data_IF_000373418129
#
_entry.id   IF_000373418129
#
_cell.length_a   1.000
_cell.length_b   1.000
_cell.length_c   1.000
_cell.angle_alpha   90.00
_cell.angle_beta   90.00
_cell.angle_gamma   90.00
#
_symmetry.space_group_name_H-M   'P 1'
#
loop_
_entity.id
_entity.type
_entity.pdbx_description
1 polymer ?
#
# COMPACT_ATOMS: atom_id res chain seq x y z
N UNK A 1 -26.44 -4.65 8.15
CA UNK A 1 -26.42 -4.44 7.00
C UNK A 1 -25.44 -5.05 5.86
N UNK A 2 -25.95 -5.94 4.86
CA UNK A 2 -25.27 -6.17 3.89
C UNK A 2 -24.36 -5.24 3.02
N UNK A 3 -23.38 -5.05 2.78
CA UNK A 3 -22.43 -4.77 1.80
C UNK A 3 -21.67 -6.00 1.39
N UNK A 4 -22.84 -6.74 0.51
CA UNK A 4 -23.24 -7.41 -0.37
C UNK A 4 -21.52 -7.40 -1.08
N UNK A 5 -20.08 -8.10 -1.07
CA UNK A 5 -19.77 -8.06 -2.34
C UNK A 5 -20.16 -8.35 -3.12
N UNK A 6 -19.94 -7.19 -4.44
CA UNK A 6 -20.19 -7.09 -5.52
C UNK A 6 -19.28 -7.79 -6.32
N UNK A 7 -19.66 -7.79 -7.84
CA UNK A 7 -19.12 -9.01 -8.58
C UNK A 7 -17.61 -8.01 -9.06
N UNK A 8 -17.99 -6.65 -8.98
CA UNK A 8 -16.58 -6.04 -10.15
C UNK A 8 -15.99 -5.62 -8.57
N UNK A 9 -15.78 -5.89 -7.51
CA UNK A 9 -15.24 -4.84 -6.03
C UNK A 9 -14.35 -5.98 -5.20
N UNK A 10 -14.43 -7.36 -5.24
CA UNK A 10 -13.73 -8.46 -4.81
C UNK A 10 -13.45 -9.46 -5.18
N UNK A 11 -12.23 -9.68 -4.77
CA UNK A 11 -11.43 -10.63 -5.20
C UNK A 11 -11.40 -11.93 -3.81
N UNK A 12 -11.17 -13.15 -3.99
CA UNK A 12 -11.06 -13.93 -2.84
C UNK A 12 -10.29 -15.38 -2.93
N UNK A 13 -9.97 -15.53 -1.97
CA UNK A 13 -9.22 -16.52 -1.61
C UNK A 13 -10.11 -17.61 -0.54
N UNK A 14 -9.68 -19.06 -0.52
CA UNK A 14 -10.39 -19.79 0.36
C UNK A 14 -9.46 -21.13 0.78
N UNK A 15 -9.26 -21.13 2.27
CA UNK A 15 -8.50 -22.08 2.61
C UNK A 15 -9.58 -23.12 3.13
N UNK A 16 -9.27 -24.45 2.15
CA UNK A 16 -9.94 -25.53 1.96
C UNK A 16 -9.72 -26.69 3.09
N UNK A 17 -10.08 -26.60 4.46
CA UNK A 17 -9.21 -27.78 5.23
C UNK A 17 -9.59 -29.28 4.68
N UNK A 18 -8.85 -30.45 4.49
CA UNK A 18 -9.62 -31.32 4.28
C UNK A 18 -10.08 -32.08 5.17
N UNK A 19 -10.23 -31.55 6.78
CA UNK A 19 -11.30 -32.22 7.60
C UNK A 19 -12.89 -32.01 7.53
N UNK A 20 -14.09 -32.63 8.00
CA UNK A 20 -15.25 -32.60 7.82
C UNK A 20 -15.66 -31.53 8.13
N UNK A 21 -15.55 -30.45 9.34
CA UNK A 21 -15.71 -29.50 9.39
C UNK A 21 -14.86 -28.49 10.54
N UNK A 22 -14.54 -27.44 10.18
CA UNK A 22 -13.30 -26.15 10.99
C UNK A 22 -13.85 -26.15 12.47
N UNK A 23 -13.27 -26.74 13.05
CA UNK A 23 -13.78 -26.22 14.56
C UNK A 23 -13.77 -24.80 15.10
N UNK A 24 -14.84 -24.54 15.81
CA UNK A 24 -15.22 -23.34 16.27
C UNK A 24 -14.68 -22.14 17.17
N UNK A 25 -12.85 -23.33 17.57
CA UNK A 25 -11.71 -22.67 18.03
C UNK A 25 -10.95 -22.15 17.31
N UNK A 26 -10.86 -23.27 16.10
CA UNK A 26 -9.95 -22.78 14.73
C UNK A 26 -10.41 -21.25 14.43
N UNK A 27 -11.64 -21.02 14.28
CA UNK A 27 -12.12 -20.02 13.48
C UNK A 27 -11.87 -18.73 14.12
N UNK A 28 -12.34 -18.62 15.29
CA UNK A 28 -12.19 -17.52 16.29
C UNK A 28 -10.64 -17.40 16.65
N UNK A 29 -9.52 -18.53 16.68
CA UNK A 29 -8.12 -18.07 16.49
C UNK A 29 -7.52 -17.26 15.63
N UNK A 30 -8.44 -18.03 14.02
CA UNK A 30 -7.91 -17.33 13.09
C UNK A 30 -8.47 -15.76 13.04
N UNK A 31 -9.61 -15.55 13.19
CA UNK A 31 -10.04 -14.29 12.96
C UNK A 31 -9.67 -13.21 14.39
N UNK A 32 -9.08 -14.22 16.09
CA UNK A 32 -7.85 -13.37 16.55
C UNK A 32 -6.65 -12.65 15.99
N UNK A 33 -6.19 -13.87 15.18
CA UNK A 33 -4.76 -13.72 14.78
C UNK A 33 -5.06 -12.38 13.74
N UNK A 34 -6.09 -12.84 13.12
CA UNK A 34 -6.21 -11.30 11.94
C UNK A 34 -6.29 -9.47 13.01
N UNK A 35 -7.43 -9.99 13.70
CA UNK A 35 -7.38 -8.77 14.17
C UNK A 35 -6.56 -8.06 15.35
N UNK A 36 -5.20 -8.73 15.35
CA UNK A 36 -4.07 -8.63 15.48
C UNK A 36 -3.62 -7.41 14.94
N UNK A 37 -3.49 -7.86 13.81
CA UNK A 37 -2.67 -7.12 12.50
C UNK A 37 -3.56 -5.73 12.30
N UNK A 38 -4.67 -6.26 11.90
CA UNK A 38 -5.69 -5.62 11.32
C UNK A 38 -6.87 -4.87 11.93
N UNK A 39 -7.07 -3.52 12.11
CA UNK A 39 -8.37 -2.92 12.78
C UNK A 39 -9.32 -3.45 12.24
N UNK A 40 -10.58 -3.90 13.38
CA UNK A 40 -11.94 -4.36 12.92
C UNK A 40 -12.40 -2.96 12.67
N UNK A 41 -13.65 -3.23 11.68
CA UNK A 41 -14.14 -2.34 11.09
C UNK A 41 -15.50 -1.52 12.01
N UNK A 42 -15.71 -0.26 11.97
CA UNK A 42 -16.91 -0.27 13.18
C UNK A 42 -17.83 0.91 11.87
N UNK A 43 -19.22 0.40 12.22
CA UNK A 43 -19.56 0.85 11.60
C UNK A 43 -21.15 1.36 12.62
N UNK A 44 -21.44 2.98 12.39
CA UNK A 44 -22.31 3.63 13.94
C UNK A 44 -22.26 2.70 15.27
N UNK A 45 -20.44 3.25 15.34
CA UNK A 45 -19.76 2.23 16.42
C UNK A 45 -19.69 1.62 17.11
N UNK A 46 -20.37 0.36 16.29
CA UNK A 46 -19.92 -0.92 16.57
C UNK A 46 -18.96 -1.26 15.76
N UNK A 47 -18.82 -2.60 16.66
CA UNK A 47 -17.42 -3.58 15.27
C UNK A 47 -18.11 -4.51 14.54
N UNK A 48 -17.53 -4.86 13.45
CA UNK A 48 -17.55 -5.88 12.40
C UNK A 48 -17.79 -6.88 13.15
N UNK A 49 -17.54 -7.85 14.66
CA UNK A 49 -17.34 -8.88 14.75
C UNK A 49 -18.40 -9.98 15.09
N UNK A 50 -18.73 -11.00 13.74
CA UNK A 50 -19.86 -11.95 14.06
C UNK A 50 -19.06 -13.15 14.37
N UNK A 51 -20.39 -14.50 15.06
CA UNK A 51 -19.30 -15.82 15.41
C UNK A 51 -18.81 -16.37 14.74
N UNK A 52 -18.84 -16.59 13.36
CA UNK A 52 -17.73 -16.67 12.43
C UNK A 52 -17.31 -15.62 11.11
N UNK A 53 -17.69 -14.57 11.54
CA UNK A 53 -17.14 -13.93 10.71
C UNK A 53 -16.68 -12.60 10.78
N UNK A 54 -15.60 -11.65 10.47
CA UNK A 54 -15.12 -10.59 10.60
C UNK A 54 -14.30 -9.47 9.34
N UNK A 55 -15.25 -8.27 9.28
CA UNK A 55 -14.51 -7.37 8.69
C UNK A 55 -13.77 -6.19 9.11
N UNK A 56 -12.38 -6.08 8.67
CA UNK A 56 -11.38 -5.57 8.87
C UNK A 56 -10.52 -4.26 8.41
N UNK A 57 -10.34 -2.73 8.12
CA UNK A 57 -10.11 -2.34 7.23
C UNK A 57 -8.26 -2.32 7.04
N UNK A 58 -7.93 -2.48 5.62
CA UNK A 58 -6.77 -2.84 5.44
C UNK A 58 -6.04 -2.00 5.23
N UNK A 59 -6.87 -0.90 4.17
CA UNK A 59 -6.21 0.83 4.49
C UNK A 59 -7.44 1.47 4.27
N UNK A 60 -7.27 2.71 3.14
CA UNK A 60 -8.46 3.72 3.11
C UNK A 60 -9.69 3.11 2.00
N UNK A 61 -9.09 2.33 1.19
CA UNK A 61 -9.92 1.88 0.21
C UNK A 61 -10.06 0.27 -0.11
N UNK A 62 -9.45 -0.29 0.68
CA UNK A 62 -9.42 -1.89 0.67
C UNK A 62 -10.18 -2.35 2.13
N UNK A 63 -10.81 -3.38 2.54
CA UNK A 63 -11.58 -3.80 3.45
C UNK A 63 -11.38 -5.15 3.60
N UNK A 64 -10.62 -6.12 4.74
CA UNK A 64 -10.66 -7.53 4.52
C UNK A 64 -11.73 -8.06 5.39
N UNK A 65 -12.79 -9.31 4.75
CA UNK A 65 -13.54 -9.73 5.39
C UNK A 65 -13.09 -11.40 5.45
N UNK A 66 -13.15 -11.60 6.38
CA UNK A 66 -13.20 -13.60 6.50
C UNK A 66 -14.47 -13.90 7.23
N UNK A 67 -14.67 -14.85 6.17
CA UNK A 67 -15.91 -15.81 7.12
C UNK A 67 -15.82 -17.27 6.68
N UNK A 68 -15.84 -17.72 7.93
CA UNK A 68 -16.03 -19.22 8.05
C UNK A 68 -16.85 -20.28 8.13
N UNK A 69 -17.11 -21.17 6.58
CA UNK A 69 -18.60 -22.08 6.00
C UNK A 69 -17.72 -22.83 6.27
N UNK A 70 -18.51 -24.16 6.55
CA UNK A 70 -18.40 -25.47 6.93
C UNK A 70 -16.61 -25.75 6.62
N UNK A 71 -16.35 -26.39 5.65
CA UNK A 71 -15.17 -27.03 5.68
C UNK A 71 -14.15 -25.67 5.19
N UNK A 72 -14.80 -24.55 4.42
CA UNK A 72 -13.68 -23.29 4.05
C UNK A 72 -13.69 -22.01 5.00
N UNK A 73 -12.18 -21.40 5.07
CA UNK A 73 -12.21 -20.17 5.91
C UNK A 73 -11.76 -19.39 4.02
N UNK A 74 -12.77 -18.33 3.92
CA UNK A 74 -12.76 -17.97 3.02
C UNK A 74 -12.63 -16.32 3.22
N UNK A 75 -11.56 -15.73 2.91
CA UNK A 75 -11.02 -14.17 2.87
C UNK A 75 -11.39 -13.94 1.49
N UNK A 76 -12.38 -12.48 1.92
CA UNK A 76 -12.61 -11.94 0.80
C UNK A 76 -11.58 -10.13 0.92
N UNK A 77 -10.89 -9.48 0.20
CA UNK A 77 -10.68 -8.44 -0.22
C UNK A 77 -11.64 -7.09 -1.49
N UNK A 78 -11.86 -6.64 -0.59
CA UNK A 78 -12.77 -5.99 -1.10
C UNK A 78 -12.40 -4.40 -1.42
N UNK A 79 -12.54 -3.88 -2.63
CA UNK A 79 -12.14 -2.74 -2.89
C UNK A 79 -13.29 -1.60 -3.02
N UNK A 80 -13.73 -0.48 -2.61
CA UNK A 80 -14.62 0.53 -2.90
C UNK A 80 -14.95 0.71 -4.04
N UNK A 81 -14.26 0.59 -5.03
CA UNK A 81 -14.60 1.11 -6.47
C UNK A 81 -14.38 -0.09 -7.41
N UNK A 82 -13.41 -0.60 -7.45
CA UNK A 82 -13.27 -1.72 -8.36
C UNK A 82 -12.35 -3.00 -7.83
N UNK A 83 -12.39 -4.19 -7.88
CA UNK A 83 -11.49 -5.37 -7.79
C UNK A 83 -9.99 -5.15 -8.87
N UNK A 84 -10.37 -4.30 -9.84
CA UNK A 84 -9.02 -3.77 -10.56
C UNK A 84 -7.73 -3.09 -9.81
N UNK A 85 -8.16 -2.51 -8.75
CA UNK A 85 -7.55 -1.56 -7.86
C UNK A 85 -6.99 -1.99 -6.55
N UNK A 86 -7.26 -3.75 -6.62
CA UNK A 86 -6.67 -4.47 -5.37
C UNK A 86 -5.20 -4.61 -5.91
N UNK A 87 -4.39 -3.80 -5.06
CA UNK A 87 -2.62 -4.27 -5.30
C UNK A 87 -2.37 -6.01 -4.97
N UNK A 88 -1.55 -6.06 -5.74
CA UNK A 88 -1.16 -7.57 -5.17
C UNK A 88 -0.14 -8.38 -4.75
N UNK A 89 0.44 -6.46 -3.67
CA UNK A 89 1.28 -7.03 -2.69
C UNK A 89 0.40 -6.87 -1.55
N UNK A 90 -0.47 -5.91 -1.67
CA UNK A 90 -1.60 -6.24 -0.21
C UNK A 90 -2.21 -7.88 -0.36
N UNK A 91 -2.94 -8.03 -1.58
CA UNK A 91 -3.64 -9.61 -1.30
C UNK A 91 -2.32 -10.31 -1.06
N UNK A 92 -1.32 -10.34 -1.87
CA UNK A 92 -0.32 -11.58 -1.21
C UNK A 92 -0.29 -11.61 0.26
N UNK A 93 0.12 -10.21 0.97
CA UNK A 93 0.84 -10.24 2.11
C UNK A 93 -0.48 -10.50 2.98
N UNK A 94 -1.63 -10.38 2.78
CA UNK A 94 -2.74 -10.40 3.57
C UNK A 94 -3.05 -12.16 3.18
N UNK A 95 -2.72 -12.67 2.70
CA UNK A 95 -2.43 -14.29 2.05
C UNK A 95 -1.45 -15.04 3.08
N UNK A 96 -0.21 -14.33 2.32
CA UNK A 96 1.13 -14.70 3.78
C UNK A 96 0.50 -14.87 5.23
N UNK A 97 0.27 -13.49 5.52
CA UNK A 97 0.06 -13.62 6.85
C UNK A 97 -1.09 -14.48 7.59
N UNK A 98 -2.24 -15.11 6.79
CA UNK A 98 -3.35 -15.62 6.98
C UNK A 98 -2.94 -17.48 6.95
N UNK A 99 -2.16 -17.07 6.01
CA UNK A 99 -1.64 -18.69 5.72
C UNK A 99 -0.72 -19.24 6.74
N UNK A 100 0.41 -18.40 6.90
CA UNK A 100 1.07 -18.43 8.35
C UNK A 100 0.05 -18.57 9.99
N UNK A 101 -0.30 -18.18 9.90
CA UNK A 101 -1.46 -18.21 11.15
C UNK A 101 -2.10 -18.96 10.96
N UNK A 102 -2.96 -19.75 10.00
CA UNK A 102 -3.44 -21.02 9.64
C UNK A 102 -2.65 -22.10 10.25
N UNK A 103 -1.18 -22.04 9.55
CA UNK A 103 -0.31 -23.44 9.49
C UNK A 103 -0.27 -23.00 11.22
N UNK A 104 0.47 -22.28 11.95
CA UNK A 104 0.56 -22.14 13.25
C UNK A 104 -0.82 -22.61 14.04
N UNK A 105 -1.59 -22.61 14.01
CA UNK A 105 -3.35 -22.81 14.31
C UNK A 105 -3.44 -24.21 14.35
N UNK A 106 -3.06 -24.81 13.26
CA UNK A 106 -3.27 -26.43 12.55
C UNK A 106 -2.32 -26.85 13.38
N UNK A 107 -1.05 -26.82 13.25
CA UNK A 107 -0.45 -27.36 13.82
C UNK A 107 0.21 -27.63 15.29
N UNK A 108 -0.38 -26.53 16.48
CA UNK A 108 -0.60 -26.84 17.52
C UNK A 108 -2.07 -27.60 17.98
N UNK A 109 -3.10 -27.68 17.06
CA UNK A 109 -4.29 -28.84 17.52
C UNK A 109 -3.34 -30.03 16.84
N UNK A 110 -2.99 -30.24 15.75
CA UNK A 110 -2.25 -31.60 15.37
C UNK A 110 -1.35 -32.10 16.59
N UNK A 111 -0.48 -31.07 17.42
CA UNK A 111 0.76 -31.40 18.35
C UNK A 111 -1.02 -32.09 19.57
N UNK A 112 -1.53 -30.98 19.96
CA UNK A 112 -2.63 -31.33 21.42
C UNK A 112 -3.28 -32.62 20.78
N UNK A 113 -3.57 -32.98 19.94
CA UNK A 113 -4.45 -33.86 19.58
C UNK A 113 -3.58 -35.08 19.52
N UNK A 114 -2.23 -35.39 19.70
CA UNK A 114 -1.49 -36.82 19.65
C UNK A 114 -0.87 -37.19 18.57
N UNK A 115 -1.01 -37.08 17.42
CA UNK A 115 -0.62 -37.84 15.97
C UNK A 115 0.98 -36.65 15.87
N UNK A 116 2.11 -37.64 16.09
CA UNK A 116 3.13 -37.35 16.24
C UNK A 116 3.80 -37.33 14.41
N UNK A 117 2.87 -36.80 14.00
CA UNK A 117 3.30 -36.45 12.26
C UNK A 117 3.50 -35.18 12.09
N UNK A 118 4.78 -34.75 11.88
CA UNK A 118 5.79 -33.65 11.55
C UNK A 118 4.56 -33.69 9.95
N UNK A 119 3.72 -33.33 9.89
CA UNK A 119 2.89 -32.68 8.35
C UNK A 119 3.30 -31.55 7.98
N UNK A 120 3.68 -31.47 6.67
CA UNK A 120 4.04 -30.41 6.55
C UNK A 120 2.84 -29.35 6.09
N UNK A 121 2.83 -28.12 6.18
CA UNK A 121 1.80 -27.23 6.50
C UNK A 121 0.92 -27.32 5.20
N UNK A 122 1.76 -28.01 4.02
CA UNK A 122 0.71 -27.98 2.55
C UNK A 122 0.15 -29.34 2.57
N UNK A 123 0.06 -30.23 4.12
CA UNK A 123 -1.03 -31.37 3.49
C UNK A 123 -2.35 -30.94 4.48
N UNK A 124 -2.21 -30.12 5.20
CA UNK A 124 -3.58 -30.24 6.11
C UNK A 124 -4.94 -29.17 5.70
N UNK A 125 -4.52 -28.12 4.35
CA UNK A 125 -5.77 -27.61 3.69
C UNK A 125 -5.07 -27.16 2.44
N UNK A 126 -6.38 -26.86 1.23
CA UNK A 126 -5.83 -26.55 -0.10
C UNK A 126 -6.36 -25.61 -0.39
N UNK A 127 -5.61 -24.78 -1.25
CA UNK A 127 -5.86 -23.03 -1.63
C UNK A 127 -7.03 -23.12 -2.56
N UNK A 128 -7.51 -22.51 -2.71
CA UNK A 128 -8.59 -22.06 -3.95
C UNK A 128 -8.25 -20.61 -3.82
N UNK A 129 -8.38 -19.88 -5.28
CA UNK A 129 -8.85 -18.21 -5.17
C UNK A 129 -10.11 -18.57 -6.65
N UNK A 130 -10.66 -17.39 -6.02
CA UNK A 130 -11.85 -16.61 -7.11
C UNK A 130 -12.54 -15.64 -6.77
N UNK A 131 -13.36 -15.15 -7.25
CA UNK A 131 -14.23 -14.23 -7.37
C UNK A 131 -15.85 -14.24 -6.69
N UNK A 132 -16.21 -13.33 -6.66
CA UNK A 132 -17.46 -13.19 -6.19
C UNK A 132 -18.58 -13.15 -7.58
N UNK A 133 -19.46 -13.54 -7.59
CA UNK A 133 -20.26 -13.89 -9.12
C UNK A 133 -21.75 -14.20 -8.93
N UNK A 134 -22.51 -12.96 -9.06
CA UNK A 134 -24.58 -12.87 -8.55
C UNK A 134 -24.37 -13.09 -7.04
N UNK A 135 -23.16 -12.73 -6.57
CA UNK A 135 -23.27 -12.98 -5.04
C UNK A 135 -23.10 -14.23 -4.49
N UNK A 136 -22.75 -15.41 -5.48
CA UNK A 136 -21.99 -16.05 -4.46
C UNK A 136 -20.28 -16.41 -5.32
N UNK A 137 -19.52 -17.17 -3.77
CA UNK A 137 -18.39 -16.76 -3.64
C UNK A 137 -18.26 -18.59 -5.10
N UNK A 138 -17.09 -17.89 -6.60
CA UNK A 138 -16.57 -18.58 -7.07
C UNK A 138 -15.19 -18.94 -7.13
N UNK A 139 -15.02 -20.29 -6.69
CA UNK A 139 -13.64 -20.95 -6.47
C UNK A 139 -13.12 -21.96 -7.30
N UNK A 140 -11.63 -21.83 -7.64
CA UNK A 140 -11.00 -22.87 -8.53
C UNK A 140 -9.41 -23.10 -7.57
N UNK A 141 -9.40 -24.08 -7.59
CA UNK A 141 -7.95 -24.75 -7.16
C UNK A 141 -6.67 -23.75 -7.52
N UNK A 142 -5.96 -23.63 -6.76
CA UNK A 142 -4.64 -22.63 -7.26
C UNK A 142 -3.85 -23.88 -8.66
N UNK A 143 -3.92 -24.68 -8.28
CA UNK A 143 -3.25 -25.21 -9.52
C UNK A 143 -3.88 -25.20 -10.70
N UNK A 144 -4.98 -25.13 -10.87
CA UNK A 144 -5.90 -24.97 -12.25
C UNK A 144 -5.99 -23.51 -12.60
N UNK A 145 -6.10 -22.37 -11.46
CA UNK A 145 -5.60 -21.16 -11.90
C UNK A 145 -4.35 -20.48 -12.49
N UNK A 146 -3.48 -21.34 -11.62
CA UNK A 146 -2.15 -21.09 -12.72
C UNK A 146 -1.93 -21.39 -14.05
N UNK A 147 -3.04 -22.16 -14.23
CA UNK A 147 -2.13 -23.38 -15.36
C UNK A 147 -3.53 -22.54 -16.65
N UNK A 148 -4.63 -21.81 -16.31
CA UNK A 148 -5.70 -21.25 -17.44
C UNK A 148 -5.85 -19.66 -17.27
N UNK A 149 -6.23 -19.11 -18.61
CA UNK A 149 -6.52 -17.89 -18.50
C UNK A 149 -7.34 -17.33 -17.82
N UNK A 150 -8.49 -18.49 -18.37
CA UNK A 150 -10.14 -17.88 -17.36
C UNK A 150 -10.72 -19.10 -16.80
N UNK A 151 -11.91 -19.71 -16.05
CA UNK A 151 -12.43 -20.67 -15.86
C UNK A 151 -13.89 -20.38 -15.84
N UNK A 152 -14.46 -21.22 -16.34
CA UNK A 152 -16.29 -21.53 -15.98
C UNK A 152 -16.73 -21.83 -14.53
N UNK A 153 -17.64 -20.79 -14.10
CA UNK A 153 -18.07 -20.84 -12.54
C UNK A 153 -18.86 -22.06 -13.19
N UNK A 154 -19.82 -22.24 -11.58
CA UNK A 154 -20.97 -23.04 -11.77
C UNK A 154 -22.08 -22.72 -12.21
N UNK A 155 -22.55 -20.69 -12.90
CA UNK A 155 -22.97 -20.56 -12.99
C UNK A 155 -23.30 -19.67 -14.71
N UNK A 156 -22.01 -21.02 -15.13
CA UNK A 156 -21.83 -20.73 -16.34
C UNK A 156 -20.78 -19.76 -17.27
N UNK A 157 -20.08 -18.32 -15.93
CA UNK A 157 -20.26 -17.42 -16.41
C UNK A 157 -18.59 -17.68 -16.21
N UNK A 158 -17.68 -16.89 -17.37
CA UNK A 158 -16.82 -16.75 -17.81
C UNK A 158 -15.97 -15.80 -16.68
N UNK A 159 -14.62 -16.39 -16.19
CA UNK A 159 -13.93 -15.48 -15.37
C UNK A 159 -12.50 -15.49 -15.64
N UNK A 160 -11.73 -14.19 -15.38
CA UNK A 160 -10.12 -14.06 -15.80
C UNK A 160 -9.56 -14.52 -14.40
N UNK A 161 -8.75 -15.46 -14.57
CA UNK A 161 -7.42 -15.80 -13.57
C UNK A 161 -6.77 -15.19 -12.97
N UNK A 162 -6.64 -13.37 -13.67
CA UNK A 162 -5.63 -12.76 -13.34
C UNK A 162 -5.96 -12.09 -11.98
N UNK A 163 -7.07 -11.89 -11.85
CA UNK A 163 -7.38 -11.10 -10.39
C UNK A 163 -6.98 -12.45 -9.00
N UNK A 164 -7.56 -13.08 -9.41
CA UNK A 164 -7.61 -14.05 -7.98
C UNK A 164 -6.45 -14.24 -8.03
N UNK A 165 -5.40 -14.46 -9.17
CA UNK A 165 -3.60 -14.86 -8.77
C UNK A 165 -2.96 -13.58 -8.27
N UNK A 166 -3.87 -12.22 -8.17
CA UNK A 166 -3.25 -11.55 -7.03
C UNK A 166 -2.71 -12.07 -5.70
N UNK A 167 -3.82 -12.98 -5.34
CA UNK A 167 -3.41 -13.49 -3.99
C UNK A 167 -2.16 -14.19 -3.72
N UNK A 168 -1.27 -14.44 -4.78
CA UNK A 168 -0.38 -15.53 -4.93
C UNK A 168 0.39 -15.40 -6.44
N UNK A 169 0.73 -13.70 -6.22
CA UNK A 169 1.45 -13.34 -7.11
C UNK A 169 2.93 -13.46 -6.39
N UNK A 170 3.58 -14.13 -6.95
CA UNK A 170 5.27 -14.22 -7.08
C UNK A 170 6.29 -12.97 -6.84
N UNK A 171 6.46 -12.62 -5.70
CA UNK A 171 7.28 -11.17 -5.25
C UNK A 171 8.06 -10.75 -5.99
N UNK A 172 8.71 -12.59 -6.53
CA UNK A 172 10.11 -12.31 -6.66
C UNK A 172 10.35 -12.35 -8.41
N UNK A 173 9.26 -12.34 -9.04
CA UNK A 173 8.94 -11.90 -10.27
C UNK A 173 9.07 -10.48 -10.85
N UNK A 174 10.44 -10.02 -10.53
CA UNK A 174 11.29 -8.66 -10.89
C UNK A 174 10.55 -8.45 -11.98
N UNK A 175 10.48 -9.15 -13.34
CA UNK A 175 9.93 -8.86 -14.77
C UNK A 175 8.45 -8.62 -14.37
N UNK A 176 7.82 -7.77 -14.73
CA UNK A 176 6.85 -6.90 -15.72
C UNK A 176 6.28 -7.56 -16.99
N UNK A 177 5.29 -8.02 -17.31
CA UNK A 177 5.21 -8.83 -18.61
C UNK A 177 5.86 -7.28 -19.82
N UNK A 178 6.49 -8.18 -20.68
CA UNK A 178 7.08 -7.83 -21.98
C UNK A 178 6.65 -6.28 -22.18
N UNK A 179 6.05 -6.14 -22.28
CA UNK A 179 5.12 -5.01 -23.15
C UNK A 179 4.44 -4.34 -22.01
N UNK A 180 4.55 -4.52 -20.64
CA UNK A 180 4.20 -3.21 -19.42
C UNK A 180 2.44 -2.89 -20.00
N UNK A 181 1.43 -4.09 -20.61
CA UNK A 181 0.07 -3.76 -20.79
C UNK A 181 -0.66 -4.33 -19.20
N UNK A 182 0.02 -4.34 -18.26
CA UNK A 182 -0.82 -4.40 -16.92
C UNK A 182 -1.55 -3.77 -16.82
N UNK A 183 -1.24 -2.34 -16.67
CA UNK A 183 -1.81 -0.72 -16.38
C UNK A 183 -3.02 -1.07 -17.22
N UNK A 184 -4.16 -1.50 -16.50
CA UNK A 184 -5.58 -1.51 -17.56
C UNK A 184 -5.69 -0.09 -17.59
N UNK A 185 -6.94 -0.33 -19.06
CA UNK A 185 -7.55 0.92 -19.15
C UNK A 185 -8.11 1.77 -18.44
N UNK A 186 -8.71 1.16 -17.00
CA UNK A 186 -9.07 1.96 -15.69
C UNK A 186 -7.76 2.41 -14.92
N UNK A 187 -6.94 1.63 -14.92
CA UNK A 187 -5.97 2.29 -13.96
C UNK A 187 -5.17 3.86 -14.43
N UNK A 188 -5.37 3.52 -15.95
CA UNK A 188 -4.51 4.62 -16.25
C UNK A 188 -5.26 5.83 -16.17
N UNK A 189 -6.85 5.65 -15.96
CA UNK A 189 -7.58 7.09 -15.91
C UNK A 189 -7.69 7.53 -14.80
N UNK A 190 -6.91 6.51 -13.22
CA UNK A 190 -6.87 6.93 -12.01
C UNK A 190 -5.73 8.02 -12.00
N UNK A 191 -5.72 9.42 -11.26
CA UNK A 191 -4.76 10.61 -11.00
C UNK A 191 -3.71 9.85 -9.68
N UNK A 192 -2.73 10.26 -10.06
CA UNK A 192 -1.59 9.79 -8.95
C UNK A 192 -1.89 10.61 -8.20
N UNK A 193 -1.38 10.09 -6.75
CA UNK A 193 -1.00 10.98 -5.67
C UNK A 193 0.36 11.89 -5.42
N UNK A 194 0.28 12.13 -4.49
CA UNK A 194 2.16 12.56 -4.02
C UNK A 194 2.48 11.56 -3.77
N UNK A 195 2.52 10.46 -3.55
CA UNK A 195 3.33 8.73 -2.85
C UNK A 195 3.49 7.98 -4.51
N UNK A 196 3.04 8.17 -4.99
CA UNK A 196 3.27 8.07 -6.81
C UNK A 196 4.24 8.56 -7.04
N UNK A 197 4.38 10.48 -6.99
CA UNK A 197 5.46 10.95 -7.36
C UNK A 197 6.21 10.50 -7.02
N UNK A 198 6.58 10.86 -4.98
CA UNK A 198 8.08 10.32 -4.82
C UNK A 198 8.89 8.46 -5.02
N UNK A 199 7.64 7.81 -5.35
CA UNK A 199 7.94 6.42 -6.20
C UNK A 199 8.76 6.80 -7.82
N UNK A 200 7.97 7.55 -7.77
CA UNK A 200 8.38 7.78 -9.56
C UNK A 200 9.75 8.39 -9.63
N UNK A 201 9.46 9.78 -8.67
CA UNK A 201 11.01 10.36 -8.82
C UNK A 201 12.25 9.33 -8.85
N UNK A 202 12.04 8.46 -7.36
CA UNK A 202 13.31 7.69 -6.89
C UNK A 202 13.09 6.60 -7.83
N UNK A 203 12.32 6.32 -8.62
CA UNK A 203 12.35 5.15 -9.86
C UNK A 203 13.57 5.70 -11.24
N UNK A 204 12.78 6.67 -11.36
CA UNK A 204 13.49 7.25 -12.88
C UNK A 204 14.94 7.68 -12.58
N UNK A 205 14.80 8.95 -11.59
CA UNK A 205 16.46 9.57 -11.39
C UNK A 205 16.82 10.33 -12.35
N UNK A 206 17.54 11.45 -11.96
CA UNK A 206 17.53 12.41 -12.00
C UNK A 206 18.44 12.06 -14.03
N UNK A 207 19.13 11.08 -13.98
CA UNK A 207 19.51 11.05 -15.75
C UNK A 207 18.63 11.37 -16.78
N UNK A 208 17.06 10.35 -16.02
CA UNK A 208 15.91 10.12 -17.22
C UNK A 208 15.36 11.18 -16.37
N UNK A 209 15.36 12.10 -15.84
CA UNK A 209 14.15 13.09 -15.77
C UNK A 209 13.82 14.20 -16.47
N UNK A 210 15.01 14.82 -17.09
CA UNK A 210 14.40 16.17 -18.34
C UNK A 210 14.01 15.19 -19.44
N UNK A 211 14.43 14.32 -20.22
CA UNK A 211 13.80 13.58 -21.06
C UNK A 211 12.27 13.62 -20.76
N UNK A 212 11.81 12.79 -19.33
CA UNK A 212 11.03 12.30 -18.82
C UNK A 212 9.44 13.41 -19.16
N UNK A 213 10.42 14.45 -18.42
CA UNK A 213 9.61 15.99 -18.02
C UNK A 213 9.01 16.46 -19.50
N UNK A 214 10.07 16.38 -20.07
CA UNK A 214 9.77 17.19 -21.76
C UNK A 214 8.45 16.19 -22.35
N UNK A 215 8.63 14.86 -22.45
CA UNK A 215 7.94 14.01 -23.03
C UNK A 215 6.76 13.96 -21.48
N UNK A 216 6.23 14.86 -21.09
CA UNK A 216 5.18 15.35 -20.51
C UNK A 216 4.11 16.47 -20.49
N UNK A 217 4.96 16.87 -21.98
CA UNK A 217 4.94 18.19 -22.09
C UNK A 217 4.91 19.78 -21.86
N UNK A 218 6.04 19.21 -20.68
CA UNK A 218 6.36 20.57 -20.31
C UNK A 218 7.89 21.42 -20.83
N UNK A 219 7.76 22.62 -20.74
CA UNK A 219 9.08 23.38 -21.19
C UNK A 219 10.41 23.20 -20.57
N UNK A 220 11.22 23.31 -21.41
CA UNK A 220 12.48 23.35 -21.09
C UNK A 220 12.77 24.85 -20.37
N UNK A 221 12.24 25.87 -20.39
CA UNK A 221 11.98 27.10 -19.16
C UNK A 221 11.60 26.68 -18.01
N UNK A 222 11.07 25.87 -17.75
CA UNK A 222 9.90 25.27 -16.27
C UNK A 222 11.46 24.32 -15.90
N UNK A 223 11.99 23.20 -16.72
CA UNK A 223 12.80 22.72 -16.36
C UNK A 223 14.13 23.63 -15.45
N UNK A 224 15.14 24.12 -16.69
CA UNK A 224 15.91 25.44 -15.73
C UNK A 224 15.44 26.34 -15.01
N UNK A 225 14.43 26.79 -14.58
CA UNK A 225 13.59 27.42 -13.60
C UNK A 225 13.65 26.32 -12.58
N UNK A 226 13.53 25.10 -12.45
CA UNK A 226 12.83 24.10 -11.19
C UNK A 226 14.48 23.91 -10.66
N UNK A 227 15.43 23.78 -11.85
CA UNK A 227 17.14 23.34 -11.55
C UNK A 227 17.24 24.49 -10.73
N UNK A 228 17.43 25.91 -11.12
CA UNK A 228 17.97 26.66 -10.30
C UNK A 228 17.02 26.88 -8.85
N UNK A 229 16.35 26.74 -8.61
CA UNK A 229 15.74 26.86 -7.37
C UNK A 229 15.76 25.66 -6.81
N UNK A 230 16.48 24.36 -7.09
CA UNK A 230 16.06 22.78 -6.42
C UNK A 230 17.48 22.35 -6.90
N UNK A 231 18.52 22.56 -7.28
CA UNK A 231 19.91 21.67 -7.99
C UNK A 231 20.03 21.11 -6.48
N UNK A 232 20.67 21.81 -5.77
CA UNK A 232 20.97 20.66 -4.50
C UNK A 232 20.60 19.88 -3.72
N UNK A 233 19.19 19.56 -3.93
CA UNK A 233 18.66 18.41 -4.06
C UNK A 233 17.61 17.20 -5.06
N UNK A 234 18.27 16.81 -5.84
CA UNK A 234 17.66 16.06 -6.69
C UNK A 234 16.37 15.18 -6.61
N UNK A 235 15.95 14.41 -5.71
CA UNK A 235 14.66 14.40 -5.08
C UNK A 235 13.81 15.32 -5.22
N UNK A 236 13.68 16.68 -4.50
CA UNK A 236 13.25 17.74 -4.12
C UNK A 236 12.83 18.41 -5.09
N UNK A 237 13.93 18.41 -6.61
CA UNK A 237 13.75 18.57 -8.10
C UNK A 237 12.72 17.88 -8.61
N UNK A 238 12.96 16.93 -8.56
CA UNK A 238 12.23 15.59 -9.23
C UNK A 238 10.37 15.99 -8.86
N UNK A 239 10.50 15.87 -7.41
CA UNK A 239 9.17 16.10 -6.90
C UNK A 239 8.61 17.40 -7.13
N UNK A 240 8.87 18.59 -7.10
CA UNK A 240 8.59 19.64 -7.51
C UNK A 240 8.03 19.90 -9.23
N UNK A 241 9.18 19.21 -10.32
CA UNK A 241 8.56 18.82 -11.60
C UNK A 241 7.72 18.10 -11.69
N UNK A 242 7.03 17.10 -10.94
CA UNK A 242 5.92 16.09 -11.09
C UNK A 242 4.90 16.94 -10.51
N UNK A 243 4.83 17.92 -9.50
CA UNK A 243 4.17 18.81 -8.94
C UNK A 243 3.27 19.94 -9.89
N UNK A 244 4.61 20.37 -10.67
CA UNK A 244 4.32 21.54 -11.53
C UNK A 244 4.00 21.17 -12.90
N UNK A 245 3.63 19.77 -13.58
CA UNK A 245 3.80 19.07 -14.67
C UNK A 245 1.93 18.81 -14.09
N UNK A 246 1.57 18.58 -13.01
CA UNK A 246 -0.03 17.81 -12.12
C UNK A 246 -0.68 19.48 -12.07
N UNK A 247 0.08 20.51 -11.78
CA UNK A 247 -0.76 21.61 -11.65
C UNK A 247 -0.96 22.28 -12.99
N UNK A 248 -0.23 22.57 -14.11
CA UNK A 248 -0.46 22.89 -15.46
C UNK A 248 -1.34 22.06 -16.47
N UNK A 249 -1.20 20.84 -16.03
CA UNK A 249 -1.85 19.48 -16.62
C UNK A 249 -3.23 19.91 -16.00
N UNK A 250 -3.32 20.13 -15.04
CA UNK A 250 -5.24 21.12 -14.15
C UNK A 250 -5.65 22.16 -14.82
N UNK A 251 -4.70 23.33 -14.61
CA UNK A 251 -4.95 24.50 -15.15
C UNK A 251 -5.54 24.45 -16.38
N UNK A 252 -4.75 23.66 -17.52
CA UNK A 252 -5.69 23.58 -18.93
C UNK A 252 -7.01 22.79 -18.65
N UNK A 253 -7.71 22.32 -17.98
CA UNK A 253 -8.53 21.62 -17.38
C UNK A 253 -8.46 20.37 -18.35
N UNK A 254 -7.12 19.64 -18.30
CA UNK A 254 -7.13 18.54 -18.51
C UNK A 254 -6.97 17.50 -16.79
N UNK A 255 -6.92 16.11 -17.01
CA UNK A 255 -7.03 15.90 -15.62
C UNK A 255 -5.55 15.06 -15.98
N UNK A 256 -4.37 15.05 -14.70
CA UNK A 256 -3.36 14.18 -14.56
C UNK A 256 -3.44 12.56 -14.55
N UNK A 257 -3.04 12.17 -15.25
CA UNK A 257 -3.20 10.64 -15.28
C UNK A 257 -2.28 9.96 -14.94
N UNK A 258 -2.18 8.53 -14.88
CA UNK A 258 -1.15 7.57 -14.72
C UNK A 258 -1.37 7.40 -16.40
N UNK A 259 -1.96 7.62 -17.64
CA UNK A 259 -2.07 7.00 -18.73
C UNK A 259 -1.32 7.98 -19.18
N UNK A 260 -1.29 9.41 -19.02
CA UNK A 260 -0.53 10.55 -19.37
C UNK A 260 0.99 10.25 -18.62
N UNK A 261 1.37 9.45 -17.63
CA UNK A 261 2.94 9.10 -16.88
C UNK A 261 3.11 8.23 -17.92
N UNK A 262 2.25 7.09 -18.26
CA UNK A 262 2.60 6.14 -18.94
C UNK A 262 3.38 6.03 -20.39
N UNK A 263 2.74 7.45 -20.98
CA UNK A 263 2.99 7.70 -22.50
C UNK A 263 4.42 8.37 -22.18
N UNK A 264 4.86 8.98 -21.32
CA UNK A 264 5.81 9.60 -21.04
C UNK A 264 7.38 8.86 -20.76
N UNK A 265 6.82 8.07 -20.11
CA UNK A 265 7.68 6.57 -19.56
C UNK A 265 8.32 5.69 -20.98
N UNK A 266 7.20 5.61 -21.58
CA UNK A 266 7.46 4.85 -23.08
C UNK A 266 8.16 5.39 -23.69
N UNK A 267 7.81 6.81 -24.10
CA UNK A 267 8.84 7.69 -25.08
C UNK A 267 10.21 7.38 -24.25
N UNK A 268 10.28 7.24 -23.49
CA UNK A 268 11.93 7.31 -22.92
C UNK A 268 12.19 5.47 -23.04
N UNK A 269 11.09 4.66 -23.02
CA UNK A 269 11.46 3.31 -22.99
C UNK A 269 11.89 2.92 -21.27
N UNK A 270 11.01 3.44 -20.39
CA UNK A 270 10.87 3.41 -19.16
C UNK A 270 9.38 2.65 -18.47
N UNK A 271 8.82 2.34 -19.63
CA UNK A 271 7.25 1.57 -19.45
C UNK A 271 7.06 1.16 -17.77
N UNK A 272 8.49 0.82 -17.59
CA UNK A 272 8.29 -0.82 -16.33
C UNK A 272 8.46 0.35 -15.26
N UNK A 273 8.81 1.10 -14.74
CA UNK A 273 8.28 2.15 -13.63
C UNK A 273 7.12 2.35 -12.84
N UNK A 274 5.91 2.52 -13.69
CA UNK A 274 4.93 2.69 -13.51
C UNK A 274 4.14 1.20 -13.02
N UNK A 275 4.48 -0.15 -13.18
CA UNK A 275 4.34 -1.31 -12.78
C UNK A 275 4.79 -1.59 -11.80
N UNK A 276 6.16 -0.76 -11.19
CA UNK A 276 6.91 -0.93 -10.28
C UNK A 276 5.95 -0.04 -8.75
N UNK A 277 5.55 1.07 -9.20
CA UNK A 277 4.45 2.41 -8.57
C UNK A 277 3.38 1.33 -8.52
N UNK A 278 2.82 0.97 -9.13
CA UNK A 278 1.72 0.25 -8.92
C UNK A 278 1.53 -0.89 -8.07
N UNK A 279 2.81 -1.65 -7.96
CA UNK A 279 2.80 -2.50 -6.97
C UNK A 279 3.09 -2.54 -5.58
N UNK A 280 4.14 -1.49 -5.38
CA UNK A 280 5.05 -0.72 -3.84
C UNK A 280 3.42 0.18 -3.43
N UNK A 281 2.72 -0.37 -3.12
CA UNK A 281 1.83 0.29 -1.74
C UNK A 281 1.86 -0.36 -0.41
N UNK A 282 1.81 0.36 0.72
CA UNK A 282 2.54 0.12 1.29
C UNK A 282 1.91 -0.37 2.87
N UNK A 283 2.32 -1.67 3.11
CA UNK A 283 2.72 -2.30 4.46
C UNK A 283 3.15 -2.05 5.04
N UNK A 284 2.57 -0.83 6.26
CA UNK A 284 3.32 -0.75 7.25
C UNK A 284 2.95 -1.04 8.26
N UNK A 285 3.51 -2.01 8.54
CA UNK A 285 2.79 -2.81 9.73
C UNK A 285 3.19 -2.32 11.30
N UNK A 286 2.83 -1.42 11.93
CA UNK A 286 3.39 -1.11 13.04
C UNK A 286 3.19 -2.05 13.89
N UNK A 287 4.97 -1.83 14.45
CA UNK A 287 5.24 -2.85 15.33
C UNK A 287 4.96 -2.35 16.96
N UNK A 288 3.82 -3.61 17.34
CA UNK A 288 3.41 -3.26 19.28
C UNK A 288 4.43 -2.57 19.93
N UNK A 289 5.37 -1.28 19.60
CA UNK A 289 5.81 -0.78 20.85
C UNK A 289 5.36 0.17 21.05
N UNK A 290 4.41 0.24 22.42
CA UNK A 290 3.75 1.28 22.96
C UNK A 290 4.40 2.86 22.79
N UNK A 291 5.56 3.14 22.88
CA UNK A 291 6.38 4.24 22.95
C UNK A 291 6.19 4.87 21.12
N UNK A 292 6.40 3.50 20.21
CA UNK A 292 6.48 4.27 19.15
C UNK A 292 4.85 5.31 18.93
N UNK A 293 3.66 4.56 19.23
CA UNK A 293 2.81 5.65 18.95
C UNK A 293 2.73 6.69 19.69
N UNK A 294 3.67 7.04 20.54
CA UNK A 294 3.47 8.46 20.80
C UNK A 294 3.86 9.65 19.85
N UNK A 295 3.26 10.87 20.57
CA UNK A 295 3.28 11.83 19.11
C UNK A 295 4.86 12.54 19.52
N UNK A 296 5.79 12.42 18.92
CA UNK A 296 6.83 13.37 19.30
C UNK A 296 6.76 14.50 19.74
N UNK A 297 7.70 14.72 21.10
CA UNK A 297 7.55 16.13 21.59
C UNK A 297 8.48 17.24 21.02
N UNK A 298 7.90 18.42 21.19
CA UNK A 298 8.59 19.90 20.84
C UNK A 298 10.17 19.68 20.59
N UNK A 299 10.95 19.53 22.35
CA UNK A 299 12.10 19.47 22.05
C UNK A 299 12.71 17.95 20.91
N UNK A 300 12.09 17.18 20.84
CA UNK A 300 12.16 16.36 19.45
C UNK A 300 12.49 16.84 18.24
N UNK A 301 11.77 17.06 17.84
CA UNK A 301 11.30 18.12 16.46
C UNK A 301 12.51 19.31 16.49
N UNK A 302 12.79 20.06 17.41
CA UNK A 302 14.01 20.81 18.16
C UNK A 302 15.45 20.68 17.57
N UNK A 303 15.69 19.13 18.23
CA UNK A 303 17.02 18.75 18.45
C UNK A 303 17.26 18.09 17.05
N UNK A 304 15.99 17.56 16.40
CA UNK A 304 15.88 17.03 14.50
C UNK A 304 16.46 18.52 13.84
N UNK A 305 15.90 19.54 13.81
CA UNK A 305 16.21 20.82 13.06
C UNK A 305 17.81 21.40 13.60
N UNK A 306 17.70 21.45 14.74
CA UNK A 306 18.80 22.64 15.30
C UNK A 306 20.34 21.80 15.01
N UNK A 307 20.38 20.42 15.22
CA UNK A 307 21.42 19.71 14.66
C UNK A 307 21.96 19.35 13.32
N UNK A 308 20.64 19.43 12.41
CA UNK A 308 20.71 19.30 10.53
C UNK A 308 20.76 18.23 10.61
N UNK A 309 19.85 16.88 11.74
CA UNK A 309 19.99 15.64 11.00
C UNK A 309 19.07 14.96 10.17
N UNK A 310 18.46 16.23 9.34
CA UNK A 310 17.50 15.40 8.13
C UNK A 310 18.23 15.87 7.37
N UNK A 311 18.53 16.97 6.86
CA UNK A 311 19.72 17.21 5.63
C UNK A 311 18.55 18.27 4.63
N UNK A 312 18.90 18.26 3.42
CA UNK A 312 17.87 19.15 2.45
C UNK A 312 17.06 18.24 1.80
N UNK A 313 16.26 17.46 2.21
CA UNK A 313 15.20 16.93 1.65
C UNK A 313 13.61 17.34 1.90
N UNK A 314 13.24 18.79 2.09
CA UNK A 314 12.53 19.58 2.68
C UNK A 314 10.92 18.74 1.74
N UNK A 315 10.71 18.60 0.79
CA UNK A 315 9.28 18.63 -0.14
C UNK A 315 9.54 16.99 -0.47
N UNK A 316 10.43 16.29 -0.13
CA UNK A 316 10.60 14.60 0.27
C UNK A 316 9.74 14.54 1.77
N UNK A 317 10.11 14.99 2.32
CA UNK A 317 9.66 14.76 3.79
C UNK A 317 8.35 15.10 3.81
N UNK A 318 8.55 16.30 3.40
CA UNK A 318 7.09 16.67 3.20
C UNK A 318 5.87 16.01 3.04
N UNK A 319 6.10 15.40 1.96
CA UNK A 319 5.31 14.13 0.92
C UNK A 319 5.50 13.23 1.87
N UNK A 320 6.32 12.22 2.52
CA UNK A 320 6.79 11.29 2.96
C UNK A 320 5.88 11.31 4.86
N UNK A 321 5.69 12.96 4.95
CA UNK A 321 4.85 12.92 6.57
C UNK A 321 3.51 13.34 6.01
N UNK A 322 3.25 13.25 5.23
CA UNK A 322 1.81 12.91 4.14
C UNK A 322 1.19 13.93 4.44
N UNK A 323 2.02 15.68 4.18
CA UNK A 323 1.40 16.78 4.19
C UNK A 323 1.03 17.14 2.51
N UNK A 324 0.23 17.90 2.88
CA UNK A 324 -0.31 18.74 1.40
C UNK A 324 0.71 19.58 0.48
N UNK A 325 0.39 19.42 -0.66
CA UNK A 325 1.50 19.87 -1.90
C UNK A 325 1.06 21.64 -1.24
N UNK A 326 0.03 22.25 -1.24
CA UNK A 326 0.15 23.04 -0.88
C UNK A 326 0.98 23.29 0.83
N UNK A 327 0.68 22.76 1.37
CA UNK A 327 0.98 23.15 2.69
C UNK A 327 2.61 23.14 2.57
N UNK A 328 3.74 22.38 1.66
CA UNK A 328 4.68 22.48 1.53
C UNK A 328 5.15 23.29 0.63
N UNK A 329 4.52 24.03 0.00
CA UNK A 329 4.14 25.30 -1.37
C UNK A 329 4.60 26.36 -0.23
N UNK A 330 3.65 26.09 0.96
CA UNK A 330 3.15 27.29 1.69
C UNK A 330 4.81 27.35 2.93
N UNK A 331 5.16 26.14 3.18
CA UNK A 331 6.38 26.54 3.67
C UNK A 331 8.21 26.92 3.56
N UNK A 332 7.87 26.28 2.11
CA UNK A 332 9.02 26.92 0.91
C UNK A 332 8.93 28.11 0.80
N UNK A 333 7.82 28.89 1.09
CA UNK A 333 7.29 30.59 0.32
C UNK A 333 7.47 31.05 1.98
N UNK A 334 7.06 30.89 3.27
CA UNK A 334 7.57 31.14 3.95
C UNK A 334 8.89 31.34 4.84
N UNK A 335 9.67 30.48 4.73
CA UNK A 335 11.11 29.96 5.08
C UNK A 335 11.92 30.49 3.68
N UNK A 336 11.89 31.42 2.67
CA UNK A 336 13.13 31.15 1.37
C UNK A 336 14.82 31.02 1.60
N UNK A 337 14.82 29.57 1.24
CA UNK A 337 16.39 29.41 1.52
C UNK A 337 17.05 29.28 3.27
N UNK A 338 15.95 29.33 3.59
CA UNK A 338 16.07 28.58 5.24
C UNK A 338 15.71 26.89 5.37
N UNK A 339 16.48 26.17 5.04
CA UNK A 339 16.59 24.58 5.29
C UNK A 339 15.94 24.51 6.76
N UNK A 340 16.59 24.99 7.80
CA UNK A 340 16.19 24.52 9.11
C UNK A 340 14.84 25.23 9.19
N UNK A 341 14.55 26.37 9.11
CA UNK A 341 12.62 26.65 8.99
C UNK A 341 11.82 26.03 8.36
N UNK A 342 12.50 25.69 7.17
CA UNK A 342 11.68 24.91 6.55
C UNK A 342 11.25 23.53 6.87
N UNK A 343 12.63 22.64 7.24
CA UNK A 343 11.99 21.19 7.78
C UNK A 343 11.56 21.79 9.07
N UNK A 344 11.58 22.36 10.30
CA UNK A 344 11.21 22.84 11.22
C UNK A 344 9.21 23.00 10.97
N UNK A 345 8.92 23.88 9.97
CA UNK A 345 7.79 23.90 9.91
C UNK A 345 6.65 22.58 9.47
N UNK A 346 7.21 22.20 8.28
CA UNK A 346 6.76 20.78 8.41
C UNK A 346 6.50 20.00 9.21
N UNK A 347 7.97 19.92 10.42
CA UNK A 347 7.65 19.13 11.58
C UNK A 347 6.44 19.33 12.30
N UNK A 348 5.98 20.74 12.25
CA UNK A 348 4.56 21.25 13.78
C UNK A 348 3.67 21.33 12.47
N UNK A 349 3.77 21.34 11.41
CA UNK A 349 2.76 21.19 10.71
C UNK A 349 1.86 19.59 10.79
N UNK A 350 3.09 18.89 10.12
CA UNK A 350 2.45 17.27 10.49
C UNK A 350 2.32 16.93 11.93
N UNK A 351 2.85 17.49 12.51
CA UNK A 351 2.45 17.20 14.69
C UNK A 351 1.45 17.83 14.39
N UNK A 352 0.91 18.91 13.93
CA UNK A 352 -0.67 19.72 14.76
C UNK A 352 -1.79 19.54 13.34
N UNK A 353 -1.27 18.57 12.38
CA UNK A 353 -2.47 17.89 11.56
C UNK A 353 -3.80 17.32 12.41
N UNK A 354 -4.54 18.01 12.53
CA UNK A 354 -5.96 17.34 13.02
C UNK A 354 -7.15 16.74 12.50
N UNK A 355 -6.60 17.35 11.18
CA UNK A 355 -7.90 16.64 10.56
C UNK A 355 -8.25 15.34 10.17
N UNK A 356 -9.39 15.21 10.33
CA UNK A 356 -10.55 13.21 10.97
C UNK A 356 -9.95 12.58 9.57
N UNK A 357 -9.22 12.63 8.69
CA UNK A 357 -8.81 11.82 7.61
C UNK A 357 -7.23 11.50 7.62
N UNK A 358 -6.62 12.12 8.18
CA UNK A 358 -4.96 11.97 8.09
C UNK A 358 -5.08 10.94 9.53
N UNK A 359 -3.58 10.15 9.34
CA UNK A 359 -3.01 9.51 10.39
C UNK A 359 -2.46 10.20 11.33
N UNK A 360 -2.55 9.55 12.56
CA UNK A 360 -1.91 9.91 13.86
C UNK A 360 -0.57 10.23 13.43
N UNK A 361 0.17 11.46 13.87
CA UNK A 361 1.50 11.52 14.00
C UNK A 361 2.64 11.52 15.13
N UNK A 362 3.06 9.68 14.97
CA UNK A 362 3.88 8.77 15.48
C UNK A 362 5.06 9.19 15.22
N UNK A 363 5.46 8.67 16.36
CA UNK A 363 7.17 8.73 16.14
C UNK A 363 7.64 7.28 15.30
N UNK A 364 6.87 6.09 15.24
CA UNK A 364 6.67 5.32 14.01
C UNK A 364 7.35 5.85 13.00
N UNK A 365 5.61 6.65 12.32
CA UNK A 365 5.72 7.52 11.22
C UNK A 365 7.03 8.11 10.91
N UNK A 366 7.54 9.08 11.76
CA UNK A 366 8.68 9.73 11.56
C UNK A 366 9.81 8.56 11.41
N UNK A 367 10.03 7.74 11.96
CA UNK A 367 11.07 6.85 11.66
C UNK A 367 10.88 6.14 10.02
N UNK A 368 9.59 6.23 10.20
CA UNK A 368 9.61 5.75 8.35
C UNK A 368 10.13 6.54 7.87
N UNK A 369 9.18 8.02 7.44
CA UNK A 369 9.68 9.32 6.93
C UNK A 369 11.48 9.22 7.00
N UNK A 370 12.13 9.51 7.89
CA UNK A 370 13.12 9.50 8.19
C UNK A 370 14.42 8.38 7.50
N UNK A 371 13.74 7.28 7.42
CA UNK A 371 14.32 6.22 7.09
C UNK A 371 14.25 6.37 5.21
N UNK A 372 12.47 6.77 4.71
CA UNK A 372 12.71 7.16 3.05
C UNK A 372 13.29 7.98 2.84
N UNK A 373 13.58 8.77 3.79
CA UNK A 373 14.63 10.15 2.93
C UNK A 373 15.70 9.69 3.15
N UNK A 374 16.24 8.48 3.51
CA UNK A 374 17.83 8.38 4.15
C UNK A 374 18.27 8.97 4.70
N UNK A 375 17.78 10.12 5.71
CA UNK A 375 18.32 10.84 7.09
C UNK A 375 18.83 9.73 8.40
N UNK A 376 19.97 9.23 8.03
CA UNK A 376 20.62 8.35 9.04
C UNK A 376 20.78 8.83 10.05
N UNK A 377 21.44 9.81 10.13
CA UNK A 377 21.45 10.59 11.56
C UNK A 377 20.22 10.72 12.23
N UNK A 378 19.33 11.09 11.66
CA UNK A 378 17.79 11.56 12.20
C UNK A 378 17.32 10.56 12.76
N UNK A 379 17.49 9.35 12.30
CA UNK A 379 16.77 7.77 12.28
C UNK A 379 17.52 7.35 13.88
N UNK A 380 18.96 7.57 13.19
CA UNK A 380 19.78 7.08 15.11
C UNK A 380 19.59 7.94 16.03
N UNK A 381 19.10 9.05 16.20
CA UNK A 381 18.80 10.00 17.07
C UNK A 381 17.13 9.29 17.46
N UNK A 382 16.23 9.57 16.95
CA UNK A 382 15.06 8.76 17.43
C UNK A 382 15.10 7.56 17.90
N UNK A 383 15.83 6.51 17.27
CA UNK A 383 15.98 5.62 17.73
C UNK A 383 16.21 5.84 18.98
N UNK A 384 17.22 6.09 19.13
CA UNK A 384 18.13 6.42 20.59
C UNK A 384 17.19 7.09 21.44
N UNK A 385 16.66 8.17 21.28
CA UNK A 385 15.95 8.74 22.47
C UNK A 385 14.48 7.73 22.70
N UNK A 386 13.82 7.28 21.89
CA UNK A 386 12.77 6.21 22.43
C UNK A 386 12.89 4.89 22.34
N UNK A 387 14.69 4.44 22.89
CA UNK A 387 14.62 3.14 23.03
C UNK A 387 15.04 2.17 21.80
N UNK A 388 14.58 2.55 20.84
CA UNK A 388 14.14 1.29 19.78
C UNK A 388 15.48 1.02 18.73
N UNK A 389 16.28 0.32 19.15
CA UNK A 389 17.43 -0.60 18.83
C UNK A 389 16.60 -1.24 17.24
#
# INVERSE_FOLDING_TARGET
MQNAATDDRTICIAYHLKETVVPSALSFKLIGAAISIWPLKKVDARYCLYYQAAVMDTDTRNELQIHVKGHRIVAYLVNDTSKHLISPDLATTIQECLTLALGRILKFYGHCFGRENHHVTSDLFEIEVGEVCKGETCLIPLSDAKTKAHWRCKNGIIHNTKFPLNWVVDKNKKQCDSNCKGLETEAQLLTPDDQHFVQLARTIGIGDFYNFFIELGMEKADYDNLNFRYFSNPMDFMLMGLFEWRDKTESDQLTATFGKLQKALTAIERQHYLCQIHREDHTLVEKAHSRLQDVPSDDVIDALTDKNLIGDCVVHLGVELCLSIGDIRNTLYNFPRDLKGQVHDLLIKWKNCNETKMVKPTIYRLMVALKHIKAAKGLTFVKKTYGVE
#
